data_IF_083672280706
#
_entry.id   IF_083672280706
#
_cell.length_a   1.000
_cell.length_b   1.000
_cell.length_c   1.000
_cell.angle_alpha   90.00
_cell.angle_beta   90.00
_cell.angle_gamma   90.00
#
_symmetry.space_group_name_H-M   'P 1'
#
loop_
_entity.id
_entity.type
_entity.pdbx_description
1 polymer ?
#
# COMPACT_ATOMS: atom_id res chain seq x y z
N UNK A 1 17.07 20.84 -42.43
CA UNK A 1 16.10 19.56 -42.89
C UNK A 1 15.93 19.37 -44.30
N UNK A 2 16.10 17.81 -44.38
CA UNK A 2 16.26 17.51 -45.69
C UNK A 2 15.31 17.28 -45.89
N UNK A 3 15.39 16.67 -47.71
CA UNK A 3 13.67 17.20 -48.70
C UNK A 3 12.87 16.55 -48.33
N UNK A 4 12.91 15.25 -47.80
CA UNK A 4 11.65 14.17 -47.47
C UNK A 4 11.10 14.91 -46.04
N UNK A 5 11.64 15.21 -45.76
CA UNK A 5 10.97 15.96 -44.09
C UNK A 5 10.15 17.20 -44.85
N UNK A 6 10.23 18.05 -45.35
CA UNK A 6 9.56 18.97 -46.25
C UNK A 6 8.45 18.57 -46.93
N UNK A 7 8.84 17.36 -47.59
CA UNK A 7 7.49 17.02 -48.47
C UNK A 7 7.13 16.18 -47.25
N UNK A 8 6.92 15.44 -46.25
CA UNK A 8 6.37 14.91 -45.42
C UNK A 8 5.23 15.74 -44.62
N UNK A 9 5.93 16.68 -44.22
CA UNK A 9 5.35 18.13 -43.55
C UNK A 9 3.97 19.03 -44.48
N UNK A 10 4.57 18.93 -45.59
CA UNK A 10 3.55 19.17 -46.76
C UNK A 10 2.39 18.37 -46.98
N UNK A 11 2.61 17.48 -47.24
CA UNK A 11 1.65 16.19 -46.89
C UNK A 11 0.51 16.04 -45.81
N UNK A 12 1.25 16.28 -44.56
CA UNK A 12 0.23 16.35 -43.50
C UNK A 12 -0.60 17.50 -43.60
N UNK A 13 0.14 18.89 -44.14
CA UNK A 13 -0.82 20.09 -44.01
C UNK A 13 -1.47 20.01 -44.96
N UNK A 14 -1.82 19.24 -46.14
CA UNK A 14 -2.51 19.41 -47.27
C UNK A 14 -3.48 18.57 -47.02
N UNK A 15 -3.39 17.50 -46.22
CA UNK A 15 -4.58 16.64 -45.87
C UNK A 15 -4.85 16.90 -44.19
N UNK A 16 -5.08 18.54 -43.86
CA UNK A 16 -5.69 18.86 -42.27
C UNK A 16 -6.78 18.22 -41.78
N UNK A 17 -7.60 17.92 -42.46
CA UNK A 17 -9.02 16.50 -41.85
C UNK A 17 -8.66 15.58 -41.37
N UNK A 18 -7.75 14.87 -41.90
CA UNK A 18 -7.03 13.24 -41.78
C UNK A 18 -6.28 13.56 -40.89
N UNK A 19 -5.04 14.41 -40.91
CA UNK A 19 -3.97 14.78 -39.78
C UNK A 19 -5.19 14.81 -38.34
N UNK A 20 -5.46 15.99 -38.46
CA UNK A 20 -6.40 16.30 -37.20
C UNK A 20 -6.95 14.97 -36.87
N UNK A 21 -7.96 14.58 -37.71
CA UNK A 21 -8.15 13.24 -36.69
C UNK A 21 -7.60 12.38 -36.21
N UNK A 22 -6.44 11.87 -37.27
CA UNK A 22 -5.47 10.76 -36.22
C UNK A 22 -4.78 11.17 -35.33
N UNK A 23 -4.10 12.68 -35.28
CA UNK A 23 -3.77 13.30 -34.13
C UNK A 23 -4.52 12.85 -32.97
N UNK A 24 -5.46 13.34 -33.30
CA UNK A 24 -6.80 13.34 -31.59
C UNK A 24 -7.12 11.44 -31.38
N UNK A 25 -7.02 10.89 -32.20
CA UNK A 25 -7.19 9.32 -32.13
C UNK A 25 -5.94 8.87 -31.46
N UNK A 26 -4.79 9.16 -31.94
CA UNK A 26 -3.16 8.54 -31.13
C UNK A 26 -3.20 9.38 -30.06
N UNK A 27 -3.64 10.91 -29.61
CA UNK A 27 -3.92 11.65 -28.60
C UNK A 27 -5.01 10.90 -27.30
N UNK A 28 -5.92 10.38 -27.82
CA UNK A 28 -7.17 9.95 -26.72
C UNK A 28 -6.25 8.43 -26.22
N UNK A 29 -5.72 7.97 -27.07
CA UNK A 29 -4.90 6.06 -26.64
C UNK A 29 -4.04 6.36 -25.86
N UNK A 30 -3.11 7.51 -25.68
CA UNK A 30 -2.03 8.01 -25.38
C UNK A 30 -2.12 8.56 -23.35
N UNK A 31 -3.68 9.49 -23.89
CA UNK A 31 -3.92 9.70 -22.73
C UNK A 31 -4.60 9.03 -22.00
N UNK A 32 -5.50 7.88 -22.72
CA UNK A 32 -6.39 6.44 -21.53
C UNK A 32 -4.88 5.46 -20.97
N UNK A 33 -3.94 5.55 -21.63
CA UNK A 33 -2.78 4.40 -20.91
C UNK A 33 -2.05 5.62 -20.07
N UNK A 34 -2.00 6.42 -20.10
CA UNK A 34 -1.27 7.32 -19.36
C UNK A 34 -2.24 7.49 -17.64
N UNK A 35 -3.65 7.42 -17.83
CA UNK A 35 -4.74 7.25 -16.96
C UNK A 35 -4.42 6.11 -16.28
N UNK A 36 -4.46 5.31 -17.13
CA UNK A 36 -4.98 3.89 -16.71
C UNK A 36 -3.91 3.77 -15.66
N UNK A 37 -2.38 3.55 -15.98
CA UNK A 37 -0.74 3.77 -15.14
C UNK A 37 -1.11 4.67 -14.12
N UNK A 38 -1.55 5.63 -14.51
CA UNK A 38 -1.62 6.40 -12.66
C UNK A 38 -2.52 6.11 -12.27
N UNK A 39 -3.74 5.92 -12.30
CA UNK A 39 -4.95 5.30 -11.35
C UNK A 39 -4.75 3.72 -10.72
N UNK A 40 -3.91 3.02 -11.55
CA UNK A 40 -3.05 1.76 -10.61
C UNK A 40 -2.35 2.21 -9.96
N UNK A 41 -1.03 2.86 -9.96
CA UNK A 41 -0.08 3.16 -9.07
C UNK A 41 -0.54 4.05 -8.12
N UNK A 42 -1.58 4.64 -8.27
CA UNK A 42 -2.10 5.59 -7.18
C UNK A 42 -2.85 4.96 -5.73
N UNK A 43 -3.97 4.09 -6.55
CA UNK A 43 -4.51 2.55 -5.64
C UNK A 43 -4.04 2.12 -4.94
N UNK A 44 -2.63 1.27 -5.59
CA UNK A 44 -1.50 0.49 -4.93
C UNK A 44 -0.81 1.38 -3.92
N UNK A 45 -0.57 2.37 -4.29
CA UNK A 45 0.05 3.46 -3.41
C UNK A 45 -0.69 3.64 -2.12
N UNK A 46 -1.86 4.03 -2.14
CA UNK A 46 -3.32 4.23 -1.64
C UNK A 46 -3.07 2.94 -0.81
N UNK A 47 -3.53 1.81 -1.20
CA UNK A 47 -4.10 0.35 -0.17
C UNK A 47 -2.80 0.42 0.53
N UNK A 48 -1.52 0.85 0.16
CA UNK A 48 -0.25 -0.01 0.67
C UNK A 48 0.08 1.05 2.16
N UNK A 49 -0.10 2.37 1.59
CA UNK A 49 -0.10 3.28 3.06
C UNK A 49 -1.33 2.91 4.01
N UNK A 50 -2.83 2.82 3.47
CA UNK A 50 -3.89 2.87 4.47
C UNK A 50 -3.57 1.47 5.60
N UNK A 51 -3.14 0.49 4.55
CA UNK A 51 -2.32 -0.97 5.52
C UNK A 51 -1.54 -0.78 6.47
N UNK A 52 -0.43 -0.22 5.79
CA UNK A 52 0.98 -0.15 6.66
C UNK A 52 1.07 1.36 7.54
N UNK A 53 0.84 2.35 6.78
CA UNK A 53 1.54 3.55 6.80
C UNK A 53 1.10 4.03 8.39
N UNK A 54 -0.02 3.31 8.91
CA UNK A 54 -0.04 4.11 10.54
C UNK A 54 -0.15 2.30 11.55
N UNK A 55 0.80 1.82 10.88
CA UNK A 55 1.16 0.58 11.75
C UNK A 55 2.51 0.21 11.92
N UNK A 56 3.00 -0.31 12.27
CA UNK A 56 4.31 -0.68 12.57
C UNK A 56 5.03 -1.55 10.96
N UNK A 57 5.94 -1.13 10.35
CA UNK A 57 6.74 -1.36 9.09
C UNK A 57 7.66 -2.49 9.21
N UNK A 58 8.28 -2.82 10.11
CA UNK A 58 9.62 -3.76 10.86
C UNK A 58 8.99 -4.13 12.43
N UNK A 59 8.91 -5.76 12.02
CA UNK A 59 8.52 -5.60 13.94
C UNK A 59 9.86 -7.18 13.81
N UNK A 60 9.92 -7.05 15.15
CA UNK A 60 10.37 -8.26 15.90
C UNK A 60 9.89 -8.90 17.08
N UNK A 61 9.54 -10.37 15.87
CA UNK A 61 8.89 -11.02 16.85
C UNK A 61 9.96 -12.38 17.60
N UNK A 62 9.32 -13.44 18.53
CA UNK A 62 10.02 -14.23 19.24
C UNK A 62 10.14 -15.33 17.92
N UNK A 63 11.43 -16.28 17.63
CA UNK A 63 11.82 -17.05 16.95
C UNK A 63 10.47 -18.24 16.98
N UNK A 64 10.12 -18.74 17.95
CA UNK A 64 8.83 -19.62 18.63
C UNK A 64 7.72 -18.82 18.37
N UNK A 65 6.75 -19.89 17.67
CA UNK A 65 5.43 -19.14 16.99
C UNK A 65 4.53 -19.28 18.78
N UNK A 66 4.12 -18.17 19.39
CA UNK A 66 3.43 -18.01 20.47
C UNK A 66 4.58 -17.60 21.59
N UNK A 67 5.71 -17.09 21.64
CA UNK A 67 6.86 -16.61 21.93
C UNK A 67 6.90 -15.78 22.61
N UNK A 68 8.01 -15.48 23.31
CA UNK A 68 7.63 -13.80 24.37
C UNK A 68 9.44 -13.76 24.25
N UNK A 69 9.76 -12.38 24.40
CA UNK A 69 11.03 -11.71 24.08
C UNK A 69 10.97 -10.93 25.57
N UNK A 70 12.29 -11.56 26.41
CA UNK A 70 12.56 -11.45 27.90
C UNK A 70 14.19 -10.27 27.28
N UNK A 71 13.87 -9.42 28.15
CA UNK A 71 15.22 -8.53 28.21
C UNK A 71 15.02 -7.34 27.13
N UNK A 72 14.08 -6.89 26.48
CA UNK A 72 13.82 -6.44 25.10
C UNK A 72 14.00 -5.30 25.19
N UNK A 73 14.43 -4.71 26.49
CA UNK A 73 15.16 -3.44 26.75
C UNK A 73 16.34 -2.87 25.90
N UNK A 74 16.89 -4.17 26.17
CA UNK A 74 18.60 -3.79 25.31
C UNK A 74 18.57 -3.30 24.00
N UNK A 75 17.14 -4.21 23.15
CA UNK A 75 16.68 -4.39 22.00
C UNK A 75 16.32 -2.96 21.50
N UNK A 76 15.41 -2.83 22.39
CA UNK A 76 15.15 -1.58 22.52
C UNK A 76 15.88 0.04 22.26
N UNK A 77 16.74 -0.43 23.36
CA UNK A 77 17.99 0.81 23.29
C UNK A 77 18.92 0.95 21.97
N UNK A 78 19.12 -0.06 21.34
CA UNK A 78 19.55 -0.03 20.24
C UNK A 78 18.91 0.52 18.95
N UNK A 79 17.65 -0.03 19.06
CA UNK A 79 17.06 0.62 17.86
C UNK A 79 16.47 2.12 17.57
N UNK A 80 16.38 2.15 19.12
CA UNK A 80 16.14 4.49 19.14
C UNK A 80 17.27 4.58 19.06
N UNK A 81 18.61 4.10 19.15
CA UNK A 81 19.89 4.66 19.02
C UNK A 81 20.15 5.00 17.24
N UNK A 82 19.35 4.07 16.40
CA UNK A 82 19.61 4.38 14.98
C UNK A 82 18.70 5.29 14.37
N UNK A 83 19.50 5.97 13.35
CA UNK A 83 19.00 6.52 12.65
C UNK A 83 18.19 6.51 11.26
N UNK A 84 17.91 5.30 10.71
CA UNK A 84 17.04 4.52 10.14
C UNK A 84 15.67 4.26 10.23
N UNK A 85 15.17 4.68 11.94
CA UNK A 85 14.19 4.18 12.35
C UNK A 85 13.66 5.21 13.30
N UNK A 86 12.52 5.24 13.11
CA UNK A 86 11.90 6.98 13.27
C UNK A 86 11.10 6.75 14.92
N UNK A 87 10.46 5.62 15.36
CA UNK A 87 9.65 5.41 15.85
C UNK A 87 9.87 3.97 16.41
N UNK A 88 10.03 3.42 17.78
CA UNK A 88 10.07 2.29 18.28
C UNK A 88 8.75 1.79 18.95
N UNK A 89 8.34 0.92 19.17
CA UNK A 89 6.98 0.46 20.30
C UNK A 89 7.37 -0.75 20.42
N UNK A 90 7.01 -1.56 22.04
CA UNK A 90 6.90 -2.43 22.30
C UNK A 90 5.57 -3.06 22.70
N UNK A 91 4.75 -4.49 22.33
CA UNK A 91 3.36 -4.37 22.41
C UNK A 91 3.48 -5.73 23.51
N UNK A 92 2.49 -6.42 24.58
CA UNK A 92 2.44 -7.43 25.00
C UNK A 92 0.82 -7.68 24.13
N UNK A 93 1.22 -8.55 23.45
CA UNK A 93 -0.58 -8.85 22.85
C UNK A 93 -0.95 -10.77 23.22
N UNK A 94 -2.01 -10.74 23.31
CA UNK A 94 -2.73 -12.28 23.33
C UNK A 94 -4.16 -12.51 22.76
N UNK A 95 -4.45 -13.48 22.45
CA UNK A 95 -5.56 -13.63 21.94
C UNK A 95 -6.65 -13.94 22.54
N UNK A 96 -8.04 -13.31 22.75
CA UNK A 96 -8.84 -13.29 23.62
C UNK A 96 -10.15 -13.67 23.11
N UNK A 97 -11.40 -13.62 23.98
CA UNK A 97 -12.89 -13.77 23.77
C UNK A 97 -13.36 -12.23 24.83
N UNK A 98 -14.20 -11.61 24.02
CA UNK A 98 -15.25 -10.84 24.28
C UNK A 98 -16.57 -11.53 24.42
N UNK A 99 -17.20 -11.54 25.33
CA UNK A 99 -18.55 -11.56 25.57
C UNK A 99 -19.65 -10.19 24.67
N UNK A 100 -19.91 -10.22 24.02
CA UNK A 100 -20.77 -9.09 23.66
C UNK A 100 -22.09 -9.84 23.37
N UNK A 101 -23.34 -9.34 23.63
CA UNK A 101 -24.65 -9.68 22.86
C UNK A 101 -25.14 -10.83 22.92
N UNK A 102 -24.38 -11.81 24.38
CA UNK A 102 -24.88 -13.01 24.22
C UNK A 102 -24.22 -13.92 23.64
N UNK A 103 -23.20 -13.41 22.87
CA UNK A 103 -22.13 -14.27 21.92
C UNK A 103 -20.52 -14.07 22.10
N UNK A 104 -19.69 -14.92 22.22
CA UNK A 104 -18.48 -14.92 22.24
C UNK A 104 -17.33 -14.74 20.64
N UNK A 105 -16.80 -13.51 20.75
CA UNK A 105 -16.16 -12.92 19.55
C UNK A 105 -14.64 -12.97 20.08
N UNK A 106 -13.69 -13.41 19.11
CA UNK A 106 -12.31 -13.74 19.16
C UNK A 106 -11.91 -12.08 19.13
N UNK A 107 -11.20 -11.83 19.72
CA UNK A 107 -10.77 -10.51 19.94
C UNK A 107 -9.23 -10.50 20.11
N UNK A 108 -8.25 -9.31 20.10
CA UNK A 108 -6.88 -9.10 20.30
C UNK A 108 -6.43 -8.26 21.36
N UNK A 109 -6.31 -8.62 22.76
CA UNK A 109 -5.79 -8.05 23.84
C UNK A 109 -4.49 -7.38 23.32
N UNK A 110 -3.87 -5.99 23.16
CA UNK A 110 -3.20 -5.43 23.03
C UNK A 110 -2.75 -4.71 24.21
N UNK A 111 -2.23 -4.51 25.17
CA UNK A 111 -1.01 -4.08 26.12
C UNK A 111 0.13 -3.31 25.74
N UNK A 112 0.17 -1.94 25.18
CA UNK A 112 0.97 -0.81 24.86
C UNK A 112 1.50 0.35 26.37
N UNK A 113 2.98 0.65 26.13
CA UNK A 113 2.91 1.77 26.64
C UNK A 113 3.14 2.43 25.80
N UNK A 114 1.74 4.00 26.22
CA UNK A 114 1.05 5.01 24.98
C UNK A 114 2.36 5.75 24.35
N UNK A 115 3.15 6.41 25.56
CA UNK A 115 3.95 7.32 25.29
C UNK A 115 4.62 6.24 23.55
N UNK A 116 5.42 5.57 23.95
CA UNK A 116 6.32 4.84 22.92
C UNK A 116 5.22 4.73 21.62
N UNK A 117 3.55 4.02 21.74
CA UNK A 117 2.68 3.73 20.78
C UNK A 117 2.40 4.87 20.16
N UNK A 118 2.30 6.24 20.49
CA UNK A 118 2.16 7.22 20.05
C UNK A 118 2.31 7.86 18.88
N UNK A 119 3.83 7.69 18.52
CA UNK A 119 4.72 7.62 18.16
C UNK A 119 4.47 6.86 16.53
N UNK A 120 3.96 5.18 16.64
CA UNK A 120 3.48 4.44 15.79
C UNK A 120 1.96 4.77 14.94
N UNK A 121 1.31 4.55 16.02
CA UNK A 121 -0.30 4.77 16.11
C UNK A 121 -1.28 5.73 16.13
N UNK A 122 -0.32 6.83 16.72
CA UNK A 122 -1.01 7.91 17.29
C UNK A 122 -2.46 7.82 18.18
N UNK A 123 -2.81 7.18 19.00
CA UNK A 123 -3.66 6.76 19.24
C UNK A 123 -4.57 7.98 20.08
N UNK A 124 -3.97 9.21 20.52
CA UNK A 124 -4.58 10.37 21.20
C UNK A 124 -5.31 11.28 20.16
N UNK A 125 -4.83 11.25 18.56
CA UNK A 125 -5.35 12.01 17.71
C UNK A 125 -6.15 11.16 16.60
N UNK A 126 -6.11 9.84 17.24
CA UNK A 126 -7.49 8.84 16.68
C UNK A 126 -8.96 8.41 17.20
N UNK A 127 -8.39 8.80 18.90
CA UNK A 127 -10.05 8.95 19.47
C UNK A 127 -11.11 9.56 19.06
N UNK A 128 -12.03 8.80 18.88
CA UNK A 128 -13.43 9.57 18.11
C UNK A 128 -14.31 9.50 19.31
N UNK A 129 -14.39 8.90 20.77
CA UNK A 129 -14.59 8.87 21.53
C UNK A 129 -14.30 8.78 22.96
N UNK A 130 -14.21 9.29 24.03
CA UNK A 130 -14.02 9.21 25.49
C UNK A 130 -12.24 9.65 25.37
N UNK A 131 -11.52 8.89 25.83
CA UNK A 131 -9.72 9.16 26.69
C UNK A 131 -9.25 7.86 26.33
N UNK A 132 -7.58 7.95 26.61
CA UNK A 132 -6.74 7.27 26.68
C UNK A 132 -6.85 6.47 28.25
N UNK A 133 -6.48 5.39 27.92
CA UNK A 133 -6.58 4.29 29.42
C UNK A 133 -5.75 5.41 30.55
N UNK A 134 -6.21 5.09 31.61
CA UNK A 134 -5.41 5.94 32.76
C UNK A 134 -5.35 5.23 34.00
N UNK A 135 -6.07 4.21 34.27
CA UNK A 135 -5.98 3.33 35.03
C UNK A 135 -6.19 1.32 34.19
N UNK A 136 -5.26 0.40 34.90
CA UNK A 136 -5.44 -0.69 34.78
C UNK A 136 -6.43 -1.41 34.20
N UNK A 137 -8.28 -1.10 34.34
CA UNK A 137 -8.87 -1.86 33.99
C UNK A 137 -9.97 -0.99 32.68
N UNK A 138 -8.86 -0.36 32.41
CA UNK A 138 -9.56 0.62 31.22
C UNK A 138 -9.07 0.06 29.78
N UNK A 139 -9.77 0.36 28.84
CA UNK A 139 -9.47 -0.12 27.17
C UNK A 139 -9.72 0.85 26.73
N UNK A 140 -9.17 0.82 25.27
CA UNK A 140 -9.80 1.04 24.12
C UNK A 140 -10.47 -0.12 23.17
N UNK A 141 -11.67 0.43 22.45
CA UNK A 141 -12.39 -0.35 21.44
C UNK A 141 -11.97 0.08 20.30
N UNK A 142 -11.98 -0.41 19.10
CA UNK A 142 -12.16 -0.42 18.05
C UNK A 142 -13.76 0.50 17.35
N UNK A 143 -13.87 1.48 15.99
CA UNK A 143 -15.17 1.69 16.21
C UNK A 143 -16.07 0.98 15.42
N UNK A 144 -15.79 -0.03 14.88
CA UNK A 144 -16.45 -1.38 14.00
C UNK A 144 -16.97 -1.91 15.31
N UNK A 145 -16.55 -2.40 16.21
CA UNK A 145 -16.95 -2.99 17.83
C UNK A 145 -17.89 -2.43 18.00
N UNK A 146 -17.34 -0.99 18.48
CA UNK A 146 -18.32 -0.07 19.31
C UNK A 146 -19.95 0.20 18.48
N UNK A 147 -19.98 0.62 17.14
CA UNK A 147 -20.56 0.35 16.10
C UNK A 147 -21.61 -0.82 15.81
N UNK A 148 -20.86 -1.86 16.04
CA UNK A 148 -21.71 -3.04 15.76
C UNK A 148 -22.26 -3.56 16.78
N UNK A 149 -21.88 -3.22 18.16
CA UNK A 149 -22.34 -3.66 19.49
C UNK A 149 -23.00 -2.65 20.38
N UNK A 150 -23.19 -1.56 19.79
CA UNK A 150 -23.48 -0.02 20.24
C UNK A 150 -23.11 0.38 21.35
N UNK A 151 -21.90 0.21 21.54
CA UNK A 151 -20.63 0.36 22.82
C UNK A 151 -19.94 1.50 22.88
N UNK A 152 -20.23 2.40 23.76
CA UNK A 152 -19.74 3.93 24.24
C UNK A 152 -18.99 3.87 25.14
N UNK A 153 -17.79 4.86 25.71
CA UNK A 153 -17.08 5.23 26.56
C UNK A 153 -17.74 5.23 28.18
N UNK A 154 -17.51 4.47 28.89
CA UNK A 154 -18.16 4.61 30.49
C UNK A 154 -18.72 2.60 30.09
N UNK A 155 -19.45 2.29 29.23
CA UNK A 155 -19.49 0.97 29.37
C UNK A 155 -18.76 -0.58 29.95
N UNK A 156 -18.83 -1.32 30.49
CA UNK A 156 -18.79 -2.43 30.62
C UNK A 156 -18.24 -3.75 29.55
N UNK A 157 -16.87 -3.92 29.42
CA UNK A 157 -16.62 -4.76 28.23
C UNK A 157 -15.85 -5.97 29.32
N UNK A 158 -16.99 -6.93 29.02
CA UNK A 158 -16.23 -8.73 29.48
C UNK A 158 -14.95 -9.28 28.32
N UNK A 159 -13.98 -9.91 28.64
CA UNK A 159 -13.18 -10.33 28.15
C UNK A 159 -12.76 -11.56 28.75
N UNK A 160 -12.43 -12.91 28.15
CA UNK A 160 -11.65 -13.69 28.86
C UNK A 160 -10.60 -14.01 28.17
N UNK A 161 -9.57 -14.18 28.86
CA UNK A 161 -7.91 -14.57 28.15
C UNK A 161 -7.66 -16.22 28.55
N UNK A 162 -7.35 -16.97 27.36
CA UNK A 162 -6.50 -18.71 26.94
C UNK A 162 -5.45 -17.94 28.48
N UNK A 163 -5.42 -19.35 29.09
CA UNK A 163 -6.26 -21.22 29.07
C UNK A 163 -7.01 -20.50 30.03
N UNK A 164 -7.08 -19.59 30.86
CA UNK A 164 -8.25 -19.09 31.97
C UNK A 164 -9.74 -18.98 31.36
N UNK A 165 -10.38 -19.41 30.18
CA UNK A 165 -11.31 -18.90 29.29
C UNK A 165 -12.87 -18.67 30.41
N UNK A 166 -12.92 -19.34 31.57
CA UNK A 166 -14.24 -19.55 32.63
C UNK A 166 -13.68 -18.31 33.11
N UNK A 167 -12.82 -17.84 32.97
CA UNK A 167 -12.58 -16.41 34.48
C UNK A 167 -12.73 -14.46 33.50
N UNK A 168 -13.87 -14.20 33.64
CA UNK A 168 -14.35 -13.33 32.22
C UNK A 168 -13.52 -11.87 33.82
N UNK A 169 -13.23 -10.98 32.70
CA UNK A 169 -12.49 -10.06 33.41
C UNK A 169 -13.67 -8.69 33.28
N UNK A 170 -14.04 -8.29 33.95
CA UNK A 170 -14.52 -6.67 33.95
C UNK A 170 -13.84 -5.68 33.64
N UNK A 171 -13.78 -4.97 32.52
CA UNK A 171 -13.00 -3.81 31.59
C UNK A 171 -13.91 -2.46 32.10
N UNK A 172 -13.53 -1.71 31.52
CA UNK A 172 -14.02 -0.23 31.23
C UNK A 172 -13.72 0.49 29.94
N UNK A 173 -14.64 0.43 29.01
CA UNK A 173 -14.19 0.99 27.84
C UNK A 173 -13.63 2.78 28.04
N UNK A 174 -12.48 3.12 27.83
CA UNK A 174 -12.46 4.01 28.27
C UNK A 174 -12.53 5.37 27.04
N UNK A 175 -12.30 4.73 25.71
CA UNK A 175 -12.78 5.49 25.00
C UNK A 175 -12.47 4.70 22.98
N UNK A 176 -12.82 5.36 22.51
CA UNK A 176 -13.07 4.15 21.05
C UNK A 176 -12.73 4.45 19.94
N UNK A 177 -11.52 4.09 19.46
CA UNK A 177 -10.51 4.40 18.45
C UNK A 177 -10.95 4.36 16.68
N UNK A 178 -9.99 4.93 16.31
CA UNK A 178 -10.40 4.48 14.66
C UNK A 178 -9.32 4.88 13.40
N UNK A 179 -8.36 3.59 13.53
CA UNK A 179 -7.50 3.44 12.90
C UNK A 179 -7.50 3.66 11.57
N UNK A 180 -8.19 3.96 11.08
CA UNK A 180 -8.85 3.59 9.54
C UNK A 180 -8.40 2.47 8.58
N UNK A 181 -8.67 1.75 9.35
CA UNK A 181 -8.64 -0.09 9.12
C UNK A 181 -9.30 -0.64 9.82
N UNK A 182 -10.75 -1.26 8.93
CA UNK A 182 -11.93 -1.52 9.74
C UNK A 182 -11.68 -3.52 10.14
N UNK A 183 -11.11 -4.22 9.94
CA UNK A 183 -10.17 -5.19 10.29
C UNK A 183 -9.61 -4.99 11.62
N UNK A 184 -8.62 -4.08 11.69
CA UNK A 184 -8.05 -3.41 13.18
C UNK A 184 -9.02 -3.40 14.11
N UNK A 185 -10.08 -2.19 13.78
CA UNK A 185 -11.15 -1.77 14.93
C UNK A 185 -12.21 -2.51 14.89
N UNK A 186 -12.21 -3.86 14.41
CA UNK A 186 -13.11 -4.52 14.81
C UNK A 186 -12.50 -5.88 15.49
N UNK A 187 -11.37 -5.77 15.25
CA UNK A 187 -10.57 -7.04 16.41
C UNK A 187 -9.50 -6.85 17.55
N UNK A 188 -9.04 -5.14 17.17
CA UNK A 188 -8.29 -5.22 18.78
C UNK A 188 -8.82 -4.49 19.85
N UNK A 189 -8.94 -4.63 20.99
CA UNK A 189 -9.02 -4.25 22.13
C UNK A 189 -7.48 -3.48 22.98
N UNK A 190 -7.33 -2.54 23.19
CA UNK A 190 -6.12 -1.79 23.71
C UNK A 190 -5.72 -1.25 24.91
N UNK A 191 -4.77 -1.67 25.54
CA UNK A 191 -4.88 -1.57 26.87
C UNK A 191 -3.63 -0.94 27.56
N UNK A 192 -3.24 -0.64 29.10
CA UNK A 192 -1.97 -0.19 29.06
C UNK A 192 -1.47 -1.57 29.47
N UNK A 193 0.17 -1.52 29.05
CA UNK A 193 0.85 -3.26 29.04
C UNK A 193 1.03 -3.77 29.77
N UNK A 194 0.68 -2.88 31.32
CA UNK A 194 0.60 -3.25 32.82
C UNK A 194 -0.52 -3.99 32.99
N UNK A 195 -1.78 -4.01 32.52
CA UNK A 195 -3.04 -4.49 32.11
C UNK A 195 -2.81 -5.93 32.05
N UNK A 196 -2.05 -5.45 30.69
CA UNK A 196 -2.02 -7.40 29.45
C UNK A 196 -0.87 -8.16 30.99
N UNK A 197 0.07 -7.28 31.68
CA UNK A 197 0.97 -8.46 32.11
C UNK A 197 0.12 -9.21 33.39
N UNK A 198 -0.64 -8.18 34.06
CA UNK A 198 -1.33 -8.80 35.52
C UNK A 198 -2.15 -9.80 34.99
N UNK A 199 -3.15 -9.32 33.84
CA UNK A 199 -4.24 -10.72 32.97
C UNK A 199 -3.29 -12.10 32.63
N UNK A 200 -2.48 -11.95 31.82
CA UNK A 200 -1.48 -13.00 30.82
C UNK A 200 -0.65 -13.43 32.19
N UNK A 201 -0.08 -13.28 33.01
CA UNK A 201 1.23 -13.19 34.43
C UNK A 201 2.60 -13.17 33.74
N UNK A 202 2.22 -12.44 32.37
CA UNK A 202 3.93 -12.40 31.66
C UNK A 202 4.75 -10.87 31.92
N UNK A 203 4.72 -11.07 33.46
CA UNK A 203 5.87 -10.12 33.79
C UNK A 203 7.29 -10.01 33.40
N UNK A 204 7.81 -8.44 32.75
CA UNK A 204 8.95 -8.38 32.12
C UNK A 204 9.41 -9.15 30.87
N UNK A 205 8.11 -9.08 30.23
CA UNK A 205 8.43 -9.87 28.52
C UNK A 205 7.28 -9.23 27.70
N UNK A 206 7.36 -9.24 26.45
CA UNK A 206 7.00 -8.52 25.40
C UNK A 206 6.90 -9.63 24.11
N UNK A 207 5.67 -9.55 23.60
CA UNK A 207 5.08 -10.43 22.37
C UNK A 207 6.05 -9.77 20.89
N UNK A 208 6.10 -8.19 21.15
CA UNK A 208 6.91 -8.29 19.62
C UNK A 208 7.49 -6.59 19.85
N UNK A 209 8.14 -6.18 19.33
CA UNK A 209 9.07 -4.74 19.44
C UNK A 209 8.52 -4.40 17.81
N UNK A 210 7.59 -3.01 17.91
CA UNK A 210 7.25 -2.66 16.20
C UNK A 210 8.00 -1.26 16.33
N UNK A 211 8.67 -1.45 15.02
CA UNK A 211 9.09 -0.15 14.82
C UNK A 211 8.55 0.59 13.25
N UNK A 212 8.58 1.66 13.56
CA UNK A 212 7.94 2.59 11.72
C UNK A 212 9.43 3.12 11.27
N UNK A 213 9.39 3.40 9.66
CA UNK A 213 10.83 4.18 9.28
C UNK A 213 9.80 4.98 8.47
N UNK A 214 10.90 5.76 7.99
CA UNK A 214 10.32 7.34 7.14
C UNK A 214 9.46 6.67 6.06
N UNK A 215 10.13 6.11 5.23
CA UNK A 215 9.47 5.40 4.29
C UNK A 215 9.75 3.79 4.10
N UNK A 216 8.26 3.57 3.96
CA UNK A 216 7.48 2.16 3.63
C UNK A 216 7.85 1.15 3.06
N UNK A 217 8.41 1.48 2.19
CA UNK A 217 9.34 0.95 0.53
C UNK A 217 10.65 0.56 0.77
N UNK A 218 11.52 1.32 2.08
CA UNK A 218 12.77 1.18 2.19
C UNK A 218 12.50 0.27 3.70
N UNK A 219 11.87 -0.11 4.78
CA UNK A 219 11.49 -0.88 5.55
C UNK A 219 11.88 -2.32 5.37
N UNK A 220 12.04 -2.82 4.45
CA UNK A 220 12.62 -4.25 3.98
C UNK A 220 14.23 -4.36 3.98
N UNK A 221 15.22 -3.07 3.28
CA UNK A 221 16.46 -2.87 3.29
C UNK A 221 16.95 -3.04 4.92
N UNK A 222 16.16 -1.57 5.83
CA UNK A 222 16.39 -1.15 6.90
C UNK A 222 16.25 -2.65 7.75
N UNK A 223 15.53 -3.80 7.65
CA UNK A 223 15.25 -4.94 8.33
C UNK A 223 16.52 -6.28 8.57
N UNK A 224 16.91 -5.90 7.02
CA UNK A 224 17.98 -6.47 6.50
C UNK A 224 19.45 -6.28 7.40
N UNK A 225 19.52 -5.14 8.03
CA UNK A 225 20.94 -4.42 8.35
C UNK A 225 20.48 -4.26 9.08
N UNK A 226 19.75 -4.50 10.73
CA UNK A 226 19.19 -4.85 11.77
C UNK A 226 19.85 -6.01 12.43
N UNK A 227 20.72 -5.74 12.68
CA UNK A 227 22.08 -7.22 13.26
C UNK A 227 21.66 -7.11 14.68
N UNK A 228 20.61 -7.96 15.09
CA UNK A 228 20.24 -8.24 16.51
C UNK A 228 20.80 -9.52 16.77
N UNK A 229 21.81 -9.08 17.78
CA UNK A 229 22.61 -10.26 18.62
C UNK A 229 21.82 -11.20 19.41
N UNK A 230 20.71 -11.84 18.76
CA UNK A 230 19.51 -12.43 19.81
C UNK A 230 19.00 -13.81 19.07
N UNK A 231 19.01 -15.13 18.85
CA UNK A 231 19.15 -15.95 18.27
C UNK A 231 17.68 -16.25 18.32
N UNK A 232 17.10 -16.23 18.85
CA UNK A 232 15.62 -16.35 20.43
C UNK A 232 14.56 -15.29 19.20
N UNK A 233 14.89 -14.09 18.28
CA UNK A 233 14.22 -13.14 17.69
C UNK A 233 14.10 -13.52 16.11
N UNK A 234 13.30 -13.44 15.18
CA UNK A 234 13.33 -12.74 14.20
C UNK A 234 12.68 -11.59 13.77
N UNK A 235 13.36 -10.91 12.79
CA UNK A 235 13.02 -9.45 11.93
C UNK A 235 12.30 -9.75 11.34
N UNK A 236 11.08 -9.02 11.32
CA UNK A 236 10.16 -9.74 9.93
C UNK A 236 9.98 -7.40 9.38
N UNK A 237 9.72 -7.95 8.39
CA UNK A 237 8.88 -6.58 7.35
C UNK A 237 7.69 -6.56 7.20
N UNK A 238 6.86 -5.43 7.20
CA UNK A 238 5.53 -5.64 6.42
C UNK A 238 5.14 -6.32 5.17
N UNK A 239 6.08 -6.70 4.24
CA UNK A 239 5.69 -7.48 2.81
C UNK A 239 5.52 -9.04 3.28
N UNK A 240 6.68 -8.98 4.24
CA UNK A 240 6.65 -10.86 5.25
C UNK A 240 5.08 -11.05 5.60
N UNK A 241 4.55 -10.03 6.19
CA UNK A 241 3.23 -10.31 6.93
C UNK A 241 2.07 -9.83 6.07
N UNK A 242 2.57 -9.02 4.69
CA UNK A 242 1.00 -8.88 4.20
C UNK A 242 1.62 -9.58 2.09
N UNK A 243 2.09 -10.69 2.44
CA UNK A 243 1.95 -11.64 0.92
C UNK A 243 1.24 -12.00 0.53
N UNK A 244 -0.70 -11.95 0.75
CA UNK A 244 -1.18 -11.86 -0.01
C UNK A 244 -1.90 -10.63 -0.90
N UNK A 245 -1.17 -9.62 0.23
CA UNK A 245 -1.50 -8.37 -0.44
C UNK A 245 -0.74 -7.87 -1.61
N UNK A 246 0.61 -8.11 -1.10
CA UNK A 246 1.48 -8.38 -2.09
C UNK A 246 1.69 -9.49 -3.87
N UNK A 247 1.20 -10.39 -3.47
CA UNK A 247 0.62 -11.09 -4.91
C UNK A 247 -0.50 -10.49 -5.59
N UNK A 248 -1.96 -10.24 -4.77
CA UNK A 248 -2.52 -9.36 -5.21
C UNK A 248 -2.51 -8.41 -6.29
N UNK A 249 -1.50 -7.49 -5.56
CA UNK A 249 -0.65 -6.15 -6.36
C UNK A 249 0.00 -6.49 -7.54
N UNK A 250 0.88 -7.59 -7.49
CA UNK A 250 1.77 -7.81 -8.48
C UNK A 250 0.67 -8.42 -9.55
N UNK A 251 -0.15 -9.58 -9.29
CA UNK A 251 -1.32 -9.67 -10.39
C UNK A 251 -1.81 -8.92 -11.24
N UNK A 252 -2.53 -7.69 -10.24
CA UNK A 252 -2.98 -6.56 -10.93
C UNK A 252 -1.58 -5.70 -12.07
N UNK A 253 -0.33 -5.31 -11.29
CA UNK A 253 0.28 -5.14 -12.39
C UNK A 253 1.05 -5.96 -13.67
N UNK A 254 0.83 -6.99 -13.71
CA UNK A 254 0.82 -8.19 -15.06
C UNK A 254 0.26 -7.57 -15.68
N UNK A 255 -1.43 -7.40 -14.86
CA UNK A 255 -2.94 -7.64 -16.03
C UNK A 255 -2.78 -6.25 -16.47
N UNK A 256 -2.40 -4.82 -16.00
CA UNK A 256 -2.07 -3.81 -16.69
C UNK A 256 -0.99 -3.70 -17.47
N UNK A 257 -0.17 -4.38 -17.46
CA UNK A 257 1.37 -3.97 -17.92
C UNK A 257 1.02 -5.10 -19.72
N UNK A 258 -0.04 -6.18 -19.19
CA UNK A 258 -0.77 -6.92 -20.81
C UNK A 258 -1.32 -6.28 -21.37
N UNK A 259 -2.43 -5.22 -21.03
CA UNK A 259 -3.72 -4.33 -21.10
C UNK A 259 -2.87 -2.85 -21.99
N UNK A 260 -1.69 -2.35 -21.41
CA UNK A 260 -0.85 -1.44 -22.14
C UNK A 260 -0.33 -1.83 -23.63
N UNK A 261 -0.04 -3.48 -23.35
CA UNK A 261 0.99 -3.94 -24.73
C UNK A 261 0.00 -4.19 -25.48
N UNK A 262 -0.97 -4.54 -25.21
CA UNK A 262 -2.77 -4.62 -26.43
C UNK A 262 -3.20 -3.14 -26.90
N UNK A 263 -2.99 -1.99 -26.09
CA UNK A 263 -2.89 -0.77 -26.83
C UNK A 263 -2.43 -0.21 -27.22
N UNK A 264 -0.92 -0.36 -27.43
CA UNK A 264 0.47 0.20 -28.12
C UNK A 264 0.22 -0.77 -29.47
N UNK A 265 -0.21 -1.95 -29.28
CA UNK A 265 -0.31 -2.97 -30.14
C UNK A 265 -1.33 -2.03 -31.63
N UNK A 266 -2.63 -1.87 -30.97
CA UNK A 266 -3.81 -1.42 -31.28
C UNK A 266 -3.36 -0.25 -31.67
N UNK A 267 -2.78 1.09 -31.36
CA UNK A 267 -2.01 2.16 -32.17
C UNK A 267 -1.20 1.86 -32.77
N UNK A 268 -0.68 0.98 -32.80
CA UNK A 268 0.54 0.74 -34.26
C UNK A 268 -0.15 0.17 -35.44
N UNK A 269 -1.08 -1.32 -34.94
CA UNK A 269 -2.06 -1.31 -36.22
C UNK A 269 -2.57 0.09 -37.00
N UNK A 270 -3.26 1.04 -36.09
CA UNK A 270 -3.96 1.99 -36.52
C UNK A 270 -3.42 2.84 -37.42
N UNK A 271 -2.11 3.69 -36.77
CA UNK A 271 -1.15 4.34 -37.29
C UNK A 271 -0.42 3.26 -38.59
N UNK A 272 -0.36 2.60 -38.71
CA UNK A 272 -0.28 2.09 -39.98
C UNK A 272 -0.77 1.99 -40.92
N UNK A 273 -2.23 1.52 -40.71
CA UNK A 273 -3.51 1.00 -41.43
C UNK A 273 -3.79 2.52 -42.13
N UNK A 274 -3.56 3.76 -40.94
CA UNK A 274 -4.00 4.98 -41.75
C UNK A 274 -2.94 5.76 -42.57
N UNK A 275 -1.26 5.57 -42.18
CA UNK A 275 0.02 5.52 -43.14
C UNK A 275 -0.37 4.85 -44.63
N UNK A 276 -1.05 3.94 -44.83
CA UNK A 276 -1.42 3.02 -45.93
C UNK A 276 -2.07 3.59 -46.66
N UNK A 277 -2.90 4.09 -46.30
CA UNK A 277 -4.18 4.77 -46.90
C UNK A 277 -3.87 6.25 -47.33
N UNK A 278 -2.84 6.80 -46.32
CA UNK A 278 -2.05 8.36 -46.71
C UNK A 278 -1.23 7.91 -47.87
N UNK A 279 -0.61 6.74 -48.41
CA UNK A 279 0.69 6.22 -49.05
C UNK A 279 -0.57 6.52 -50.57
N UNK A 280 -1.87 5.69 -50.40
CA UNK A 280 -2.50 5.01 -51.41
C UNK A 280 -3.27 6.87 -52.07
N UNK A 281 -3.70 7.29 -51.30
CA UNK A 281 -3.71 8.77 -51.41
C UNK A 281 -2.86 9.85 -52.36
N UNK A 282 -2.02 9.25 -52.04
CA UNK A 282 -0.49 10.35 -52.63
C UNK A 282 0.62 9.31 -53.54
N UNK A 283 -0.18 8.35 -53.77
CA UNK A 283 0.55 7.29 -54.91
C UNK A 283 0.56 8.20 -56.77
N UNK A 284 -0.06 9.01 -56.97
CA UNK A 284 -0.10 9.88 -58.14
C UNK A 284 0.98 11.01 -58.36
N UNK A 285 1.00 11.46 -56.65
CA UNK A 285 2.11 12.62 -56.64
C UNK A 285 3.78 11.51 -56.46
N UNK A 286 3.27 10.68 -55.74
CA UNK A 286 4.99 9.81 -55.97
C UNK A 286 5.06 9.56 -56.96
N UNK A 287 4.06 9.40 -58.17
CA UNK A 287 4.77 8.78 -59.03
C UNK A 287 5.69 9.73 -59.83
N UNK A 288 4.75 11.46 -59.99
CA UNK A 288 5.57 12.17 -60.51
C UNK A 288 6.89 12.40 -59.63
N UNK A 289 7.00 12.33 -58.51
CA UNK A 289 8.21 12.74 -58.00
C UNK A 289 9.51 12.05 -58.15
N UNK A 290 9.08 10.51 -58.44
CA UNK A 290 9.79 9.39 -59.08
C UNK A 290 10.30 9.86 -60.30
N UNK A 291 9.52 10.52 -61.56
CA UNK A 291 9.81 10.61 -62.81
C UNK A 291 10.58 11.47 -62.64
N UNK A 292 10.58 12.75 -61.95
CA UNK A 292 11.62 13.62 -61.30
C UNK A 292 13.07 13.12 -61.08
N UNK A 293 13.09 12.30 -61.05
CA UNK A 293 14.01 11.46 -60.00
C UNK A 293 14.34 11.25 -58.77
N UNK A 294 13.25 11.26 -58.10
CA UNK A 294 13.43 10.75 -56.67
C UNK A 294 13.07 8.99 -56.42
N UNK A 295 14.64 8.99 -55.25
CA UNK A 295 15.23 7.47 -55.18
C UNK A 295 14.03 6.68 -54.36
N UNK A 296 13.73 5.80 -54.25
CA UNK A 296 13.12 5.23 -53.84
C UNK A 296 12.71 5.07 -52.45
N UNK A 297 14.38 4.88 -51.98
CA UNK A 297 14.37 5.38 -50.23
C UNK A 297 14.26 6.29 -50.17
N UNK A 298 14.55 7.77 -50.50
CA UNK A 298 13.89 9.10 -50.14
C UNK A 298 12.43 9.09 -50.14
N UNK A 299 11.45 8.17 -51.53
CA UNK A 299 10.32 8.34 -51.08
C UNK A 299 9.32 7.38 -49.87
N UNK A 300 10.37 6.24 -49.81
CA UNK A 300 10.28 5.71 -47.94
C UNK A 300 10.60 6.77 -46.85
N UNK A 301 11.23 7.29 -46.80
CA UNK A 301 11.86 8.51 -45.56
C UNK A 301 10.56 9.60 -45.62
N UNK A 302 9.97 9.73 -46.36
CA UNK A 302 8.81 10.65 -46.49
C UNK A 302 7.78 10.12 -45.60
N UNK A 303 7.39 9.16 -46.20
CA UNK A 303 6.06 8.18 -45.22
C UNK A 303 6.38 7.83 -43.55
N UNK A 304 7.78 7.64 -43.87
CA UNK A 304 8.42 7.45 -42.64
C UNK A 304 8.54 8.67 -41.52
N UNK A 305 8.66 9.94 -41.83
CA UNK A 305 8.53 11.22 -41.20
C UNK A 305 7.19 11.47 -41.18
N UNK A 306 6.27 10.97 -41.74
CA UNK A 306 4.95 11.70 -41.95
C UNK A 306 4.18 10.42 -40.63
N UNK A 307 4.80 9.27 -40.09
CA UNK A 307 3.99 8.46 -39.37
C UNK A 307 5.20 9.28 -37.69
N UNK A 308 6.37 9.55 -38.06
CA UNK A 308 7.34 10.23 -36.76
C UNK A 308 6.69 11.58 -36.68
N UNK A 309 6.13 12.43 -37.27
CA UNK A 309 5.44 13.38 -36.87
C UNK A 309 3.78 13.35 -36.41
N UNK A 310 3.22 12.41 -36.82
CA UNK A 310 2.02 11.78 -36.39
C UNK A 310 1.80 11.20 -34.99
N UNK A 311 2.96 10.36 -34.43
CA UNK A 311 3.10 9.55 -33.31
C UNK A 311 4.17 10.38 -32.11
#
# INVERSE_FOLDING_TARGET
MGLAFQIAWRFLKESKKQTILIIIGIAVGVTVQIFIGLLINGLQKSLIESTVGNSSQITIVPQKTGGYIFGYEEIMKKLEDNDEVKNVSYVLETPSFANLGGSQISVLLRGFNFDKAEGIYGFGEKLIDGSLPKSENEILIGKELAEKYELKANDEFQIAVPPLVFLNRDLIISGVFDLKNAALNGSWIISEIETVRKITGKSGSVSKIEMQVDEVFDAEKIAKKLNIDNTEVVVENWKDQNEELLSALNGQTISSLLIQIFIIASLAITISSILAISVMNKYRQVGILKAMGLDGKRAFQIFLFQGLILG
#
